data_IF_036013623531
#
_entry.id   IF_036013623531
#
_cell.length_a   1.000
_cell.length_b   1.000
_cell.length_c   1.000
_cell.angle_alpha   90.00
_cell.angle_beta   90.00
_cell.angle_gamma   90.00
#
_symmetry.space_group_name_H-M   'P 1'
#
loop_
_entity.id
_entity.type
_entity.pdbx_description
1 polymer ?
#
# COMPACT_ATOMS: atom_id res chain seq x y z
N UNK A 1 -1.70 18.57 -14.12
CA UNK A 1 -1.98 17.60 -13.57
C UNK A 1 -3.34 16.80 -14.02
N UNK A 2 -2.85 15.57 -14.65
CA UNK A 2 -4.21 15.24 -15.98
C UNK A 2 -4.96 14.59 -14.93
N UNK A 3 -6.79 14.16 -14.68
CA UNK A 3 -7.66 13.71 -14.34
C UNK A 3 -7.37 12.15 -14.07
N UNK A 4 -7.42 11.29 -13.52
CA UNK A 4 -7.67 9.95 -13.70
C UNK A 4 -8.91 9.57 -14.82
N UNK A 5 -8.07 8.69 -15.98
CA UNK A 5 -9.19 8.65 -17.10
C UNK A 5 -9.83 7.26 -16.39
N UNK A 6 -10.95 6.53 -17.70
CA UNK A 6 -11.29 5.37 -17.00
C UNK A 6 -10.68 3.71 -17.20
N UNK A 7 -9.63 4.55 -18.49
CA UNK A 7 -8.21 3.38 -18.37
C UNK A 7 -7.82 3.44 -17.10
N UNK A 8 -7.26 4.60 -16.79
CA UNK A 8 -6.26 4.57 -15.65
C UNK A 8 -7.06 4.16 -14.41
N UNK A 9 -8.07 4.22 -14.20
CA UNK A 9 -9.09 3.25 -13.16
C UNK A 9 -9.58 2.02 -13.61
N UNK A 10 -9.12 1.41 -14.64
CA UNK A 10 -9.30 0.33 -14.81
C UNK A 10 -7.71 -0.77 -14.53
N UNK A 11 -6.76 0.26 -14.42
CA UNK A 11 -5.46 -0.48 -13.94
C UNK A 11 -5.22 -0.75 -12.92
N UNK A 12 -5.06 -2.14 -12.70
CA UNK A 12 -4.93 -2.61 -11.18
C UNK A 12 -3.14 -2.75 -10.53
N UNK A 13 -3.51 -2.15 -9.69
CA UNK A 13 -2.10 -1.59 -8.91
C UNK A 13 -2.33 -1.20 -7.75
N UNK A 14 -0.77 -1.56 -6.72
CA UNK A 14 -1.25 -1.27 -5.68
C UNK A 14 0.43 -0.51 -5.30
N UNK A 15 0.28 0.23 -4.00
CA UNK A 15 1.83 0.77 -3.54
C UNK A 15 2.21 -0.34 -2.43
N UNK A 16 3.18 -0.44 -2.31
CA UNK A 16 4.02 -0.87 -1.46
C UNK A 16 4.98 0.13 -0.74
N UNK A 17 5.04 0.58 0.61
CA UNK A 17 5.92 1.61 1.32
C UNK A 17 6.52 0.58 2.42
N UNK A 18 7.98 0.48 1.29
CA UNK A 18 9.03 -0.24 1.95
C UNK A 18 10.35 0.16 1.22
N UNK A 19 11.49 -0.20 1.74
CA UNK A 19 12.72 0.12 1.42
C UNK A 19 13.84 -1.06 1.48
N UNK A 20 12.75 -2.28 1.85
CA UNK A 20 13.35 -3.50 1.83
C UNK A 20 13.12 -4.54 0.40
N UNK A 21 14.21 -4.12 -0.26
CA UNK A 21 14.58 -4.63 -1.88
C UNK A 21 14.19 -6.32 -1.61
N UNK A 22 14.44 -6.75 -0.65
CA UNK A 22 13.90 -7.99 -0.64
C UNK A 22 12.40 -8.90 -0.55
N UNK A 23 11.65 -8.06 -0.04
CA UNK A 23 10.30 -7.99 0.23
C UNK A 23 9.66 -7.36 -1.07
N UNK A 24 10.25 -6.24 -1.57
CA UNK A 24 9.95 -6.04 -3.01
C UNK A 24 10.09 -7.12 -4.22
N UNK A 25 10.95 -7.59 -3.85
CA UNK A 25 11.36 -8.91 -4.81
C UNK A 25 10.69 -10.41 -4.54
N UNK A 26 10.12 -10.45 -3.39
CA UNK A 26 9.14 -11.81 -3.05
C UNK A 26 8.12 -11.23 -3.44
N UNK A 27 7.57 -9.69 -3.30
CA UNK A 27 6.39 -9.69 -3.92
C UNK A 27 6.06 -9.94 -5.19
N UNK A 28 7.06 -8.87 -6.14
CA UNK A 28 7.33 -9.11 -7.68
C UNK A 28 7.23 -10.55 -8.45
N UNK A 29 8.01 -11.82 -7.34
CA UNK A 29 7.92 -13.15 -8.18
C UNK A 29 6.51 -13.59 -8.02
N UNK A 30 5.81 -13.05 -6.86
CA UNK A 30 4.43 -13.44 -6.73
C UNK A 30 3.08 -12.87 -7.63
N UNK A 31 3.81 -11.61 -8.06
CA UNK A 31 2.11 -10.98 -8.82
C UNK A 31 1.92 -11.34 -9.50
N UNK A 32 -0.09 -11.17 -9.62
CA UNK A 32 -0.72 -11.73 -9.82
C UNK A 32 -0.23 -11.12 -11.87
N UNK A 33 -0.81 -11.48 -12.61
CA UNK A 33 -0.89 -11.37 -13.84
C UNK A 33 -2.18 -10.19 -13.87
N UNK A 34 -1.54 -9.06 -15.06
CA UNK A 34 -2.08 -7.51 -14.75
C UNK A 34 -2.18 -7.32 -14.10
N UNK A 35 -1.16 -6.88 -12.53
CA UNK A 35 -0.71 -6.40 -11.33
C UNK A 35 -0.42 -6.05 -11.75
N UNK A 36 0.17 -4.38 -10.86
CA UNK A 36 1.39 -3.87 -11.20
C UNK A 36 1.91 -3.12 -9.99
N UNK A 37 2.42 -3.35 -9.27
CA UNK A 37 3.29 -2.91 -7.67
C UNK A 37 3.81 -2.05 -8.14
N UNK A 38 3.94 -0.66 -7.19
CA UNK A 38 4.59 0.52 -6.90
C UNK A 38 5.22 0.28 -5.82
N UNK A 39 6.32 0.08 -5.90
CA UNK A 39 6.84 0.37 -4.22
C UNK A 39 8.19 1.94 -4.00
N UNK A 40 7.73 2.14 -2.79
CA UNK A 40 8.29 3.31 -2.61
C UNK A 40 8.38 3.70 -0.91
N UNK A 41 9.42 4.33 -0.90
CA UNK A 41 9.40 4.93 0.88
C UNK A 41 9.39 6.51 1.28
N UNK A 42 8.63 6.89 -0.25
CA UNK A 42 8.01 8.29 0.05
C UNK A 42 6.89 8.42 -0.92
N UNK A 43 5.72 8.66 -0.70
CA UNK A 43 4.44 8.98 -0.82
C UNK A 43 4.23 9.72 -1.76
N UNK A 44 5.16 11.25 -1.67
CA UNK A 44 5.07 12.28 -2.74
C UNK A 44 5.93 11.89 -4.03
N UNK A 45 7.02 10.90 -4.36
CA UNK A 45 7.16 10.30 -5.36
C UNK A 45 5.97 10.00 -6.13
N UNK A 46 4.62 10.02 -6.01
CA UNK A 46 3.79 8.85 -6.87
C UNK A 46 2.64 10.36 -7.25
N UNK A 47 3.26 11.72 -6.64
CA UNK A 47 2.01 12.51 -6.88
C UNK A 47 0.91 13.02 -5.59
N UNK A 48 -0.39 13.38 -5.97
CA UNK A 48 -1.03 13.51 -4.97
C UNK A 48 -2.40 12.86 -4.85
N UNK A 49 -3.22 13.41 -4.61
CA UNK A 49 -4.69 12.33 -4.19
C UNK A 49 -4.92 12.00 -5.58
N UNK A 50 -5.07 12.61 -7.35
CA UNK A 50 -5.48 11.96 -7.88
C UNK A 50 -4.25 11.20 -8.32
N UNK A 51 -3.05 11.26 -8.17
CA UNK A 51 -2.14 9.76 -8.92
C UNK A 51 -2.06 8.47 -7.51
N UNK A 52 -2.14 8.77 -5.95
CA UNK A 52 -2.30 7.81 -5.19
C UNK A 52 -3.85 7.11 -5.23
N UNK A 53 -4.61 7.86 -5.82
CA UNK A 53 -6.30 7.55 -5.69
C UNK A 53 -6.31 6.37 -6.70
N UNK A 54 -5.79 6.50 -8.12
CA UNK A 54 -5.83 5.12 -9.10
C UNK A 54 -4.83 3.70 -8.44
N UNK A 55 -4.20 3.57 -7.16
CA UNK A 55 -4.36 2.61 -6.58
C UNK A 55 -5.07 1.90 -5.60
N UNK A 56 -5.11 0.54 -6.01
CA UNK A 56 -6.17 -0.17 -5.08
C UNK A 56 -6.01 -0.51 -3.49
N UNK A 57 -4.68 -0.38 -2.96
CA UNK A 57 -4.74 -0.29 -1.33
C UNK A 57 -3.08 -0.18 -1.81
N UNK A 58 -2.64 -0.35 -0.46
CA UNK A 58 -1.70 -0.15 0.41
C UNK A 58 -0.94 -0.73 1.30
N UNK A 59 0.34 -1.65 1.02
CA UNK A 59 0.76 -2.54 1.92
C UNK A 59 2.20 -1.75 2.31
N UNK A 60 1.89 -1.66 3.81
CA UNK A 60 3.00 -0.67 4.46
C UNK A 60 3.41 -1.70 5.61
N UNK A 61 5.01 -1.41 5.64
CA UNK A 61 6.02 -2.51 6.20
C UNK A 61 6.30 -1.43 7.43
N UNK A 62 5.89 -1.73 8.57
CA UNK A 62 5.99 -1.67 9.72
C UNK A 62 7.64 -2.19 10.47
N UNK A 63 8.56 -3.25 9.37
CA UNK A 63 9.94 -3.29 10.27
C UNK A 63 10.48 -2.48 9.70
N UNK A 64 10.04 -1.80 8.96
CA UNK A 64 10.75 -0.81 7.99
C UNK A 64 11.74 0.69 8.78
N UNK A 65 12.70 0.37 9.24
CA UNK A 65 12.99 1.34 9.65
C UNK A 65 13.80 2.71 9.82
N UNK A 66 13.64 2.70 8.00
CA UNK A 66 13.77 3.88 7.79
C UNK A 66 12.68 5.11 7.22
N UNK A 67 11.39 4.05 7.49
CA UNK A 67 9.75 4.04 6.82
C UNK A 67 9.59 5.13 8.19
N UNK A 68 8.94 6.36 8.07
CA UNK A 68 8.13 6.76 8.64
C UNK A 68 6.87 6.45 8.88
N UNK A 69 6.31 5.38 9.51
CA UNK A 69 4.90 4.49 8.94
C UNK A 69 3.86 5.26 9.18
N UNK A 70 3.77 6.03 10.64
CA UNK A 70 2.63 6.69 11.16
C UNK A 70 2.91 8.16 10.20
N UNK A 71 3.50 8.88 9.78
CA UNK A 71 3.34 9.82 8.94
C UNK A 71 3.19 9.54 7.65
N UNK A 72 3.20 8.24 6.94
CA UNK A 72 2.74 7.78 5.72
C UNK A 72 1.11 7.85 6.32
N UNK A 73 0.49 7.09 7.10
CA UNK A 73 -0.78 6.87 7.08
C UNK A 73 -1.95 8.10 7.36
N UNK A 74 -0.92 9.04 8.06
CA UNK A 74 -1.41 10.74 8.09
C UNK A 74 -1.85 11.22 7.52
N UNK A 75 -0.68 11.02 6.09
CA UNK A 75 -1.01 11.66 5.02
C UNK A 75 -2.23 11.16 3.90
N UNK A 76 -2.18 9.93 4.38
CA UNK A 76 -3.46 8.98 3.65
C UNK A 76 -4.27 9.91 4.05
N UNK A 77 -4.79 9.65 5.38
CA UNK A 77 -6.17 9.65 6.07
C UNK A 77 -6.64 11.24 6.43
N UNK A 78 -5.17 11.98 6.58
CA UNK A 78 -5.28 13.42 7.40
C UNK A 78 -5.23 14.70 5.95
N UNK A 79 -3.81 14.52 5.38
CA UNK A 79 -3.34 15.46 4.65
C UNK A 79 -4.36 15.34 3.27
N UNK A 80 -4.45 14.30 2.41
CA UNK A 80 -5.31 13.60 1.42
C UNK A 80 -6.76 12.78 1.77
N UNK A 81 -7.34 12.91 2.86
CA UNK A 81 -8.24 12.34 2.68
C UNK A 81 -9.12 11.01 1.85
N UNK A 82 -8.09 10.36 2.19
CA UNK A 82 -8.23 9.05 1.32
C UNK A 82 -8.99 8.20 1.80
N UNK A 83 -9.72 7.25 1.08
CA UNK A 83 -10.37 5.93 2.08
C UNK A 83 -9.33 4.78 1.53
N UNK A 84 -8.46 4.71 0.75
CA UNK A 84 -7.81 3.65 0.19
C UNK A 84 -7.55 2.64 1.35
N UNK A 85 -7.32 1.23 1.19
CA UNK A 85 -7.30 0.55 1.93
C UNK A 85 -6.05 0.40 2.54
N UNK A 86 -5.43 0.19 3.75
CA UNK A 86 -4.07 0.02 4.03
C UNK A 86 -3.58 -0.74 5.23
N UNK A 87 -3.16 -2.06 4.73
CA UNK A 87 -2.43 -3.00 5.50
C UNK A 87 -1.22 -2.79 5.76
N UNK A 88 -1.22 -3.37 7.20
CA UNK A 88 0.42 -3.04 7.47
C UNK A 88 1.16 -4.36 7.72
N UNK A 89 2.26 -4.58 7.58
CA UNK A 89 3.12 -5.95 7.55
C UNK A 89 3.96 -5.90 8.66
N UNK A 90 3.87 -6.76 10.18
CA UNK A 90 4.73 -6.83 10.94
C UNK A 90 4.72 -5.43 12.16
N UNK A 91 6.07 -5.63 12.53
CA UNK A 91 6.10 -4.12 13.43
C UNK A 91 5.81 -4.90 14.90
N UNK A 92 6.57 -4.01 16.00
CA UNK A 92 6.05 -3.88 17.31
C UNK A 92 4.53 -3.91 17.45
N UNK A 93 4.01 -4.74 18.61
CA UNK A 93 2.86 -4.13 19.11
C UNK A 93 2.71 -2.78 19.36
N UNK A 94 3.73 -1.82 19.84
CA UNK A 94 3.11 -0.55 19.98
C UNK A 94 2.64 0.43 18.87
N UNK A 95 3.58 -0.10 18.01
CA UNK A 95 3.45 0.72 16.87
C UNK A 95 2.36 -0.06 16.01
N UNK A 96 1.89 -1.17 16.01
CA UNK A 96 0.95 -1.79 15.56
C UNK A 96 -0.79 -1.10 16.05
N UNK A 97 -0.66 -0.63 17.66
CA UNK A 97 -1.23 -0.22 18.21
C UNK A 97 -1.86 1.59 17.48
N UNK A 98 -0.64 2.10 17.12
CA UNK A 98 -0.86 3.24 16.62
C UNK A 98 -1.12 3.49 15.60
N UNK A 99 -0.93 2.74 14.95
CA UNK A 99 -1.29 2.19 13.34
C UNK A 99 -2.78 2.69 13.44
N UNK A 100 -3.38 1.52 13.94
CA UNK A 100 -4.85 1.51 14.37
C UNK A 100 -5.24 2.75 14.67
N UNK A 101 -4.82 3.52 15.44
CA UNK A 101 -5.14 4.43 15.79
C UNK A 101 -5.13 5.62 14.48
N UNK A 102 -4.21 5.43 13.97
CA UNK A 102 -4.10 6.50 12.37
C UNK A 102 -5.55 6.06 11.69
N UNK A 103 -5.44 4.91 12.19
CA UNK A 103 -6.85 4.36 11.04
C UNK A 103 -6.18 3.69 10.05
N UNK A 104 -5.09 3.24 9.99
CA UNK A 104 -5.01 1.78 8.96
C UNK A 104 -5.92 0.67 9.24
N UNK A 105 -6.16 -0.08 8.39
CA UNK A 105 -7.28 -1.37 8.21
C UNK A 105 -7.32 -2.45 8.67
N UNK A 106 -6.13 -3.37 8.57
CA UNK A 106 -5.25 -4.61 8.74
C UNK A 106 -4.41 -4.66 9.47
N UNK A 107 -4.01 -5.94 9.64
CA UNK A 107 -2.70 -5.90 10.75
C UNK A 107 -2.08 -7.73 10.17
N UNK A 108 -0.94 -8.03 9.65
CA UNK A 108 -0.77 -9.33 9.01
C UNK A 108 0.84 -9.52 9.29
N UNK A 109 1.29 -10.42 10.07
CA UNK A 109 2.66 -10.98 9.73
C UNK A 109 3.07 -10.60 9.02
N UNK A 110 4.99 -10.33 8.95
CA UNK A 110 5.04 -10.03 7.35
C UNK A 110 5.72 -11.35 6.73
N UNK A 111 5.87 -12.21 7.23
CA UNK A 111 6.00 -13.40 6.63
C UNK A 111 4.38 -13.79 5.77
N UNK A 112 3.55 -13.64 5.98
CA UNK A 112 2.35 -13.60 5.29
C UNK A 112 2.35 -12.83 4.08
N UNK A 113 3.16 -11.67 3.82
CA UNK A 113 2.98 -11.07 3.03
C UNK A 113 2.43 -11.01 1.18
N UNK A 114 2.97 -12.05 0.42
CA UNK A 114 2.79 -12.68 -0.43
C UNK A 114 1.69 -13.32 -0.53
N UNK A 115 1.09 -14.31 0.17
CA UNK A 115 0.16 -14.91 0.44
C UNK A 115 -0.97 -13.13 0.61
N UNK A 116 -1.04 -12.67 1.43
CA UNK A 116 -2.00 -11.58 1.89
C UNK A 116 -2.06 -10.66 0.43
N UNK A 117 -1.11 -10.15 -0.22
CA UNK A 117 -1.26 -9.34 -1.02
C UNK A 117 -1.97 -10.29 -2.67
N UNK A 118 -1.93 -11.61 -2.36
CA UNK A 118 -2.86 -12.44 -3.68
C UNK A 118 -3.73 -12.05 -2.78
N UNK A 119 -4.33 -12.37 -2.12
CA UNK A 119 -5.87 -12.14 -0.94
C UNK A 119 -6.77 -10.75 -2.29
N UNK A 120 -5.58 -10.13 -1.64
CA UNK A 120 -5.97 -8.47 -1.43
C UNK A 120 -6.17 -8.47 -3.21
N UNK A 121 -5.15 -9.28 -3.83
CA UNK A 121 -5.28 -8.45 -5.80
C UNK A 121 -6.47 -8.89 -6.17
N UNK A 122 -7.21 -10.38 -5.34
CA UNK A 122 -8.37 -10.94 -5.79
C UNK A 122 -9.39 -10.22 -5.37
N UNK A 123 -9.31 -9.43 -4.42
CA UNK A 123 -10.46 -8.93 -3.43
C UNK A 123 -10.76 -7.69 -4.36
N UNK A 124 -9.64 -6.78 -4.63
CA UNK A 124 -9.64 -5.57 -5.34
C UNK A 124 -9.33 -5.81 -7.00
N UNK A 125 -9.70 -6.48 -7.26
CA UNK A 125 -9.49 -7.07 -9.13
C UNK A 125 -10.67 -6.61 -9.72
N UNK A 126 -11.64 -5.83 -9.40
CA UNK A 126 -12.82 -5.43 -9.53
C UNK A 126 -12.47 -4.32 -11.35
N UNK A 127 -13.10 -4.00 -11.75
CA UNK A 127 -13.08 -3.02 -13.10
C UNK A 127 -12.44 -3.74 -14.27
N UNK A 128 -12.41 -5.13 -14.44
CA UNK A 128 -11.48 -5.22 -15.36
C UNK A 128 -12.06 -5.41 -16.74
#
# INVERSE_FOLDING_TARGET
>A
MASPTVESRRRRRFILLSTDDALAAELRAALPEGWEMVATDDLDTLGGFAEILQHRFVLLDLEDPALDALAAIAHLRRDLMLNVAIFCLGGPQALRDAARLARADRFFERTEAAERMLQFCAQYGWGA
#
